data_IF_028891352801
#
_entry.id   IF_028891352801
#
_cell.length_a   1.000
_cell.length_b   1.000
_cell.length_c   1.000
_cell.angle_alpha   90.00
_cell.angle_beta   90.00
_cell.angle_gamma   90.00
#
_symmetry.space_group_name_H-M   'P 1'
#
loop_
_entity.id
_entity.type
_entity.pdbx_description
1 polymer ?
#
# COMPACT_ATOMS: atom_id res chain seq x y z
N UNK A 1 -6.60 17.64 -3.55
CA UNK A 1 -6.18 16.12 -5.05
C UNK A 1 -6.64 15.37 -3.91
N UNK A 2 -7.83 14.32 -4.32
CA UNK A 2 -8.41 13.21 -3.62
C UNK A 2 -7.87 12.57 -3.45
N UNK A 3 -7.13 11.19 -2.52
CA UNK A 3 -6.29 10.19 -2.58
C UNK A 3 -7.41 8.93 -2.91
N UNK A 4 -7.02 8.64 -3.89
CA UNK A 4 -7.81 6.94 -4.45
C UNK A 4 -7.05 5.78 -3.38
N UNK A 5 -8.19 5.28 -2.29
CA UNK A 5 -7.70 4.49 -1.09
C UNK A 5 -9.10 3.34 -1.73
N UNK A 6 -8.44 2.41 -2.25
CA UNK A 6 -8.77 0.88 -2.13
C UNK A 6 -8.31 -0.20 -1.39
N UNK A 7 -9.45 0.01 -0.03
CA UNK A 7 -9.14 -0.87 0.80
C UNK A 7 -9.45 -2.55 0.49
N UNK A 8 -8.50 -3.65 0.66
CA UNK A 8 -7.95 -4.83 0.65
C UNK A 8 -8.08 -5.32 1.62
N UNK A 9 -9.77 -5.91 2.03
CA UNK A 9 -9.60 -6.53 3.67
C UNK A 9 -9.28 -8.29 3.72
N UNK A 10 -8.26 -8.77 4.22
CA UNK A 10 -8.19 -10.24 4.04
C UNK A 10 -8.80 -10.58 5.80
N UNK A 11 -9.37 -11.64 5.37
CA UNK A 11 -10.79 -12.17 6.39
C UNK A 11 -10.04 -13.18 7.79
N UNK A 12 -8.84 -13.34 7.82
CA UNK A 12 -8.64 -14.00 8.77
C UNK A 12 -7.26 -13.36 9.68
N UNK A 13 -7.19 -11.98 9.88
CA UNK A 13 -5.82 -11.89 10.82
C UNK A 13 -6.91 -10.75 11.86
N UNK A 14 -6.15 -10.92 12.68
CA UNK A 14 -6.66 -10.11 13.90
C UNK A 14 -6.79 -8.35 14.13
N UNK A 15 -5.93 -7.88 12.76
CA UNK A 15 -5.64 -6.32 12.96
C UNK A 15 -5.87 -6.44 11.64
N UNK A 16 -6.87 -5.11 11.21
CA UNK A 16 -7.17 -3.91 10.34
C UNK A 16 -6.03 -3.63 9.74
N UNK A 17 -6.35 -4.24 7.80
CA UNK A 17 -5.22 -3.79 7.34
C UNK A 17 -5.45 -3.12 6.15
N UNK A 18 -4.85 -2.12 5.91
CA UNK A 18 -5.61 -0.59 4.35
C UNK A 18 -4.50 -0.96 3.70
N UNK A 19 -4.69 -0.57 2.23
CA UNK A 19 -3.48 -0.09 1.43
C UNK A 19 -3.95 0.95 0.80
N UNK A 20 -2.79 2.07 0.21
CA UNK A 20 -3.14 2.64 -0.49
C UNK A 20 -2.13 2.93 -1.39
N UNK A 21 -2.28 4.04 -1.80
CA UNK A 21 -1.11 4.65 -3.10
C UNK A 21 -1.25 6.14 -2.81
N UNK A 22 -0.32 6.67 -2.29
CA UNK A 22 0.11 8.01 -2.08
C UNK A 22 1.17 8.67 -3.23
N UNK A 23 0.67 10.03 -3.62
CA UNK A 23 1.78 10.81 -4.25
C UNK A 23 2.61 11.57 -3.14
N UNK A 24 3.31 10.88 -2.85
CA UNK A 24 4.75 12.13 -2.52
C UNK A 24 5.75 12.35 -3.23
N UNK A 25 5.31 14.16 -3.65
CA UNK A 25 6.19 14.86 -4.41
C UNK A 25 6.17 14.36 -6.16
N UNK A 26 7.16 14.22 -6.78
CA UNK A 26 7.24 13.23 -7.77
C UNK A 26 7.26 11.83 -8.00
N UNK A 27 6.81 11.14 -6.77
CA UNK A 27 7.05 9.67 -6.58
C UNK A 27 5.32 8.91 -6.40
N UNK A 28 4.94 7.95 -6.95
CA UNK A 28 3.61 7.60 -6.11
C UNK A 28 4.39 5.86 -5.60
N UNK A 29 3.82 6.10 -4.52
CA UNK A 29 4.84 5.30 -3.36
C UNK A 29 2.76 4.36 -3.22
N UNK A 30 3.19 2.68 -3.19
CA UNK A 30 2.47 1.86 -1.88
C UNK A 30 2.44 1.82 -0.76
N UNK A 31 1.20 2.13 -0.22
CA UNK A 31 1.87 1.84 1.22
C UNK A 31 1.13 1.06 1.78
N UNK A 32 1.19 0.09 2.78
CA UNK A 32 0.08 -0.87 3.51
C UNK A 32 0.77 -0.82 4.84
N UNK A 33 -0.41 -0.53 5.74
CA UNK A 33 -0.36 -0.37 7.22
C UNK A 33 -1.91 -0.99 8.12
N UNK A 34 -0.77 -1.71 8.94
CA UNK A 34 -1.80 -2.32 9.95
C UNK A 34 -2.58 -1.19 11.11
N UNK A 35 -3.39 -0.45 10.53
CA UNK A 35 -4.10 0.58 11.05
C UNK A 35 -4.59 -0.03 12.56
N UNK A 36 -4.44 -0.91 13.26
CA UNK A 36 -4.91 -1.32 14.77
C UNK A 36 -3.31 -1.33 15.11
N UNK A 37 -2.29 -1.17 14.98
CA UNK A 37 -0.98 -0.49 15.45
C UNK A 37 -0.15 0.31 15.40
N UNK A 38 0.26 1.29 16.34
CA UNK A 38 1.14 2.62 15.93
C UNK A 38 2.60 2.01 15.09
N UNK A 39 2.71 2.95 14.08
CA UNK A 39 3.92 2.97 13.50
C UNK A 39 3.97 1.26 12.80
N UNK A 40 2.83 0.59 12.31
CA UNK A 40 3.02 -0.80 11.85
C UNK A 40 2.36 -0.44 10.06
N UNK A 41 3.93 -0.14 9.54
CA UNK A 41 3.58 0.15 8.02
C UNK A 41 4.61 0.12 7.43
N UNK A 42 4.70 -0.41 5.69
CA UNK A 42 5.51 -0.97 4.75
C UNK A 42 5.23 0.05 3.59
N UNK A 43 6.13 0.64 2.87
CA UNK A 43 6.13 1.51 1.87
C UNK A 43 6.62 0.95 1.04
N UNK A 44 6.41 0.97 -0.70
CA UNK A 44 7.34 0.60 -2.09
C UNK A 44 7.01 1.65 -2.98
N UNK A 45 8.36 2.02 -3.82
CA UNK A 45 7.67 2.75 -4.74
C UNK A 45 7.04 2.16 -5.85
N UNK A 46 6.00 2.62 -6.41
CA UNK A 46 5.55 1.99 -7.67
C UNK A 46 6.41 2.01 -8.94
N UNK A 47 7.52 2.49 -8.89
CA UNK A 47 8.69 2.67 -10.07
C UNK A 47 9.00 1.65 -9.49
N UNK A 48 9.55 0.83 -8.18
CA UNK A 48 10.17 -0.09 -8.04
C UNK A 48 9.70 -1.50 -8.41
N UNK A 49 8.21 -1.45 -8.61
CA UNK A 49 7.06 -2.39 -8.77
C UNK A 49 7.72 -3.07 -10.62
N UNK A 50 7.73 -4.02 -10.95
CA UNK A 50 8.22 -4.44 -11.90
C UNK A 50 6.56 -5.01 -12.68
N UNK A 51 6.29 -4.55 -14.28
CA UNK A 51 5.21 -5.60 -14.72
C UNK A 51 5.01 -6.85 -14.43
N UNK A 52 3.78 -7.65 -14.21
CA UNK A 52 3.41 -8.92 -14.22
C UNK A 52 4.66 -9.65 -15.27
N UNK A 53 4.38 -9.04 -16.32
CA UNK A 53 5.01 -9.84 -17.43
C UNK A 53 6.79 -10.09 -17.26
N UNK A 54 7.36 -9.21 -16.93
CA UNK A 54 8.52 -9.29 -16.28
C UNK A 54 8.72 -9.93 -15.24
N UNK A 55 8.26 -10.74 -14.61
CA UNK A 55 8.44 -11.55 -13.02
C UNK A 55 8.85 -13.03 -13.83
N UNK A 56 8.73 -13.41 -14.70
CA UNK A 56 8.06 -14.77 -15.25
C UNK A 56 9.60 -15.65 -14.57
#
# INVERSE_FOLDING_TARGET
MVSDATSMAVTESTGEVMAAVEEAGSQSRYVIADISRDDAWVSASTDATRDLKAWR
#
